data_IF_159032171960
#
_entry.id   IF_159032171960
#
_cell.length_a   1.000
_cell.length_b   1.000
_cell.length_c   1.000
_cell.angle_alpha   90.00
_cell.angle_beta   90.00
_cell.angle_gamma   90.00
#
_symmetry.space_group_name_H-M   'P 1'
#
loop_
_entity.id
_entity.type
_entity.pdbx_description
1 polymer ?
#
# COMPACT_ATOMS: atom_id res chain seq x y z
N UNK A 1 7.09 0.96 -15.25
CA UNK A 1 6.07 1.93 -14.27
C UNK A 1 5.06 0.95 -14.20
N UNK A 2 4.63 0.79 -13.16
CA UNK A 2 2.54 0.42 -12.47
C UNK A 2 1.98 1.16 -11.54
N UNK A 3 0.97 1.36 -11.81
CA UNK A 3 0.04 2.28 -11.02
C UNK A 3 -1.19 1.63 -10.83
N UNK A 4 -1.34 1.81 -9.33
CA UNK A 4 -2.16 1.27 -8.53
C UNK A 4 -3.15 2.24 -8.10
N UNK A 5 -4.61 2.18 -8.61
CA UNK A 5 -4.95 3.03 -8.85
C UNK A 5 -6.25 2.57 -7.48
N UNK A 6 -7.06 3.48 -6.95
CA UNK A 6 -7.87 3.51 -5.70
C UNK A 6 -7.52 2.38 -4.17
N UNK A 7 -6.35 2.32 -4.04
CA UNK A 7 -5.70 1.40 -3.15
C UNK A 7 -6.27 1.60 -1.34
N UNK A 8 -6.26 0.43 -0.96
CA UNK A 8 -6.84 0.25 0.29
C UNK A 8 -8.62 0.88 0.46
N UNK A 9 -9.58 1.00 -0.44
CA UNK A 9 -10.66 1.77 -0.76
C UNK A 9 -11.41 0.76 0.23
N UNK A 10 -11.03 -0.61 0.65
CA UNK A 10 -12.00 -1.93 0.98
C UNK A 10 -11.02 -3.15 1.64
N UNK A 11 -11.43 -3.67 2.72
CA UNK A 11 -10.63 -4.81 3.06
C UNK A 11 -9.96 -5.65 2.41
N UNK A 12 -8.63 -5.77 2.36
CA UNK A 12 -8.20 -6.84 1.44
C UNK A 12 -8.64 -8.45 1.79
N UNK A 13 -8.58 -8.96 0.92
CA UNK A 13 -8.50 -10.76 1.82
C UNK A 13 -7.07 -11.36 2.09
N UNK A 14 -6.83 -11.94 2.31
CA UNK A 14 -5.46 -12.60 2.76
C UNK A 14 -4.88 -12.56 1.83
N UNK A 15 -5.29 -13.40 0.63
CA UNK A 15 -4.72 -13.63 -0.81
C UNK A 15 -4.55 -12.35 -1.40
N UNK A 16 -4.95 -11.18 -1.41
CA UNK A 16 -4.96 -10.30 -2.18
C UNK A 16 -3.61 -9.43 -1.15
N UNK A 17 -3.82 -9.63 0.12
CA UNK A 17 -2.84 -9.06 0.97
C UNK A 17 -1.37 -9.54 0.62
N UNK A 18 -1.18 -11.24 0.11
CA UNK A 18 0.24 -11.56 -0.12
C UNK A 18 0.50 -11.51 -1.30
N UNK A 19 -0.54 -11.13 -2.43
CA UNK A 19 -0.20 -10.98 -3.90
C UNK A 19 0.13 -9.19 -3.86
N UNK A 20 0.03 -8.44 -2.94
CA UNK A 20 0.38 -7.09 -2.96
C UNK A 20 1.82 -7.50 -2.64
N UNK A 21 2.35 -8.33 -1.71
CA UNK A 21 3.43 -8.20 -0.74
C UNK A 21 4.59 -9.00 -1.86
N UNK A 22 3.81 -9.91 -2.39
CA UNK A 22 4.78 -10.31 -3.82
C UNK A 22 5.05 -9.21 -4.96
N UNK A 23 3.78 -8.80 -5.52
CA UNK A 23 4.30 -7.76 -6.36
C UNK A 23 4.97 -6.41 -5.69
N UNK A 24 5.05 -6.11 -4.66
CA UNK A 24 5.60 -5.11 -4.21
C UNK A 24 7.57 -5.12 -3.94
N UNK A 25 7.41 -6.53 -3.30
CA UNK A 25 8.62 -6.88 -3.48
C UNK A 25 9.49 -7.24 -4.55
N UNK A 26 9.12 -7.92 -5.50
CA UNK A 26 9.37 -8.13 -6.84
C UNK A 26 9.74 -6.89 -7.58
N UNK A 27 9.07 -5.66 -7.02
CA UNK A 27 9.34 -4.44 -7.74
C UNK A 27 9.89 -3.63 -7.04
N UNK A 28 10.58 -3.88 -5.73
CA UNK A 28 11.54 -3.11 -5.07
C UNK A 28 12.73 -2.51 -6.32
N UNK A 29 12.84 -1.12 -6.35
CA UNK A 29 13.98 -0.66 -6.95
C UNK A 29 13.15 -0.51 -8.50
N UNK A 30 12.33 -0.75 -8.56
CA UNK A 30 11.14 -0.52 -9.78
C UNK A 30 10.11 1.00 -9.97
N UNK A 31 10.13 1.89 -10.62
CA UNK A 31 8.87 2.89 -10.03
C UNK A 31 7.14 2.61 -9.93
N UNK A 32 6.92 2.53 -8.67
CA UNK A 32 5.46 2.29 -8.31
C UNK A 32 4.72 3.40 -8.11
N UNK A 33 3.67 3.39 -8.21
CA UNK A 33 2.81 4.84 -7.97
C UNK A 33 1.65 4.25 -7.43
N UNK A 34 1.12 4.71 -6.00
CA UNK A 34 -0.14 4.27 -5.45
C UNK A 34 -1.02 5.41 -5.23
N UNK A 35 -2.39 5.57 -5.81
CA UNK A 35 -3.32 6.44 -5.14
C UNK A 35 -4.34 6.18 -4.46
N UNK A 36 -4.31 6.72 -3.21
CA UNK A 36 -5.68 6.08 -2.33
C UNK A 36 -6.33 7.57 -1.88
N UNK A 37 -7.61 7.02 -1.52
CA UNK A 37 -8.83 7.88 -0.73
C UNK A 37 -9.06 8.23 0.77
N UNK A 38 -7.99 7.54 0.78
CA UNK A 38 -7.57 7.22 2.52
C UNK A 38 -6.19 7.55 3.13
N UNK A 39 -5.89 7.85 4.02
CA UNK A 39 -4.43 8.41 4.82
C UNK A 39 -3.75 6.90 5.23
N UNK A 40 -2.34 7.23 5.03
CA UNK A 40 -2.02 6.15 4.94
C UNK A 40 -1.91 5.28 6.58
N UNK A 41 -2.18 6.34 7.56
CA UNK A 41 -2.72 5.80 8.86
C UNK A 41 -3.75 4.97 8.51
N UNK A 42 -4.73 4.74 7.76
CA UNK A 42 -6.02 4.19 7.48
C UNK A 42 -5.75 3.00 6.97
N UNK A 43 -4.28 2.66 6.34
CA UNK A 43 -4.43 0.99 5.49
C UNK A 43 -4.47 0.29 6.41
N UNK A 44 -3.63 0.38 7.44
CA UNK A 44 -3.12 -0.74 8.50
C UNK A 44 -4.45 -1.91 9.22
N UNK A 45 -5.80 -0.99 9.30
CA UNK A 45 -7.06 -1.74 9.83
C UNK A 45 -7.82 -2.43 8.32
N UNK A 46 -7.25 -2.46 7.66
CA UNK A 46 -8.24 -3.47 5.71
C UNK A 46 -7.11 -4.25 5.65
N UNK A 47 -6.09 -4.65 6.38
CA UNK A 47 -5.31 -6.08 5.80
C UNK A 47 -5.88 -7.04 7.13
N UNK A 48 -5.62 -8.24 6.66
CA UNK A 48 -5.84 -9.24 7.50
C UNK A 48 -4.81 -9.91 8.72
N UNK A 49 -4.01 -8.92 8.19
CA UNK A 49 -2.89 -9.23 9.07
C UNK A 49 -2.01 -8.55 9.60
N UNK A 50 -2.11 -7.75 10.67
CA UNK A 50 -1.29 -6.99 10.95
C UNK A 50 0.23 -6.81 10.80
N UNK A 51 0.84 -7.82 11.04
CA UNK A 51 2.41 -8.23 10.57
C UNK A 51 3.20 -7.97 9.17
N UNK A 52 1.76 -8.61 8.31
CA UNK A 52 2.28 -8.22 6.82
C UNK A 52 1.86 -6.56 6.65
N UNK A 53 1.24 -6.76 7.26
CA UNK A 53 0.51 -4.96 6.63
C UNK A 53 1.73 -4.05 7.07
N UNK A 54 2.08 -3.85 8.24
CA UNK A 54 3.39 -3.48 8.92
C UNK A 54 4.54 -3.80 7.75
N UNK A 55 4.65 -4.90 7.39
CA UNK A 55 6.16 -4.91 6.88
C UNK A 55 5.94 -4.00 5.13
N UNK A 56 4.81 -4.30 4.58
CA UNK A 56 3.92 -4.17 3.06
C UNK A 56 4.50 -2.57 3.44
N UNK A 57 3.55 -1.77 4.14
CA UNK A 57 3.77 -0.72 4.51
C UNK A 57 4.92 0.19 4.85
N UNK A 58 5.36 -0.38 5.39
CA UNK A 58 6.71 -0.02 5.85
C UNK A 58 7.50 -0.03 5.12
N UNK A 59 8.08 -0.70 3.64
CA UNK A 59 8.59 -0.76 2.37
C UNK A 59 7.84 0.39 1.67
N UNK A 60 6.49 0.66 1.64
CA UNK A 60 5.87 1.48 0.34
C UNK A 60 5.62 2.81 1.26
N UNK A 61 5.81 3.34 2.35
CA UNK A 61 5.89 4.53 3.11
C UNK A 61 7.31 5.22 3.69
N UNK A 62 8.09 4.32 3.51
CA UNK A 62 9.64 4.79 4.21
C UNK A 62 10.79 4.64 2.51
N UNK A 63 10.37 3.96 1.59
CA UNK A 63 10.89 3.70 0.49
C UNK A 63 10.14 4.51 -1.32
N UNK A 64 9.17 5.56 -0.86
CA UNK A 64 8.18 5.83 -1.16
C UNK A 64 8.15 7.57 -1.35
N UNK A 65 8.23 8.61 -2.38
CA UNK A 65 7.75 10.21 -2.09
C UNK A 65 6.26 9.87 -1.45
N UNK A 66 5.68 10.65 0.00
CA UNK A 66 4.60 10.77 0.01
C UNK A 66 3.70 12.01 -0.39
N UNK A 67 2.72 12.01 -1.39
CA UNK A 67 2.13 13.14 -1.72
C UNK A 67 0.42 13.12 -1.09
N UNK A 68 0.78 13.42 0.49
CA UNK A 68 -0.64 13.47 0.63
C UNK A 68 -1.55 14.90 0.47
N UNK A 69 -2.82 14.95 -0.23
CA UNK A 69 -3.24 16.11 -0.54
C UNK A 69 -4.53 15.79 0.61
N UNK A 70 -4.44 16.50 1.78
CA UNK A 70 -5.55 16.94 2.41
C UNK A 70 -6.55 18.23 1.76
N UNK A 71 -7.40 17.58 1.00
CA UNK A 71 -8.42 18.73 0.64
C UNK A 71 -9.54 19.14 1.87
N UNK A 72 -9.06 20.43 2.81
CA UNK A 72 -10.10 20.62 4.12
C UNK A 72 -10.96 21.74 2.85
#
# INVERSE_FOLDING_TARGET
MLILDDFAMRQLTTSQADGLYELVSERQGRSLIITSNRAPSDWYPLFPNLVVAESLLDRLINASHQAVRCWV
#
